data_IF_665522605114
#
_entry.id   IF_665522605114
#
_cell.length_a   1.000
_cell.length_b   1.000
_cell.length_c   1.000
_cell.angle_alpha   90.00
_cell.angle_beta   90.00
_cell.angle_gamma   90.00
#
_symmetry.space_group_name_H-M   'P 1'
#
loop_
_entity.id
_entity.type
_entity.pdbx_description
1 polymer ?
#
# COMPACT_ATOMS: atom_id res chain seq x y z
N UNK A 1 16.49 8.04 -23.62
CA UNK A 1 15.42 7.65 -22.78
C UNK A 1 14.36 8.13 -23.37
N UNK A 2 12.98 7.19 -23.66
CA UNK A 2 11.69 7.44 -23.61
C UNK A 2 11.04 7.91 -21.93
N UNK A 3 10.50 8.64 -21.71
CA UNK A 3 9.68 8.76 -20.14
C UNK A 3 8.04 8.40 -20.35
N UNK A 4 8.10 7.29 -19.76
CA UNK A 4 6.20 6.98 -20.46
C UNK A 4 5.76 7.10 -18.59
N UNK A 5 4.62 7.73 -18.73
CA UNK A 5 3.89 7.97 -17.81
C UNK A 5 2.41 6.96 -17.61
N UNK A 6 2.06 6.99 -16.43
CA UNK A 6 1.44 5.65 -15.81
C UNK A 6 -0.32 6.50 -15.89
N UNK A 7 -1.10 6.38 -16.25
CA UNK A 7 -2.66 6.61 -15.73
C UNK A 7 -2.86 6.49 -14.11
N UNK A 8 -3.51 7.83 -14.21
CA UNK A 8 -3.56 8.00 -12.59
C UNK A 8 -4.42 6.89 -11.78
N UNK A 9 -4.15 6.50 -10.29
CA UNK A 9 -4.92 5.60 -10.03
C UNK A 9 -4.53 4.01 -10.35
N UNK A 10 -3.50 4.07 -11.46
CA UNK A 10 -3.28 2.72 -11.66
C UNK A 10 -1.85 1.64 -11.03
N UNK A 11 -1.98 1.40 -9.90
CA UNK A 11 -0.73 0.72 -8.99
C UNK A 11 -0.09 -0.71 -9.79
N UNK A 12 -1.67 -1.11 -10.35
CA UNK A 12 -1.23 -2.72 -11.11
C UNK A 12 -0.28 -2.22 -12.84
N UNK A 13 -0.57 -0.95 -13.28
CA UNK A 13 0.83 -0.94 -14.41
C UNK A 13 1.86 -1.03 -13.66
N UNK A 14 2.31 -0.03 -12.63
CA UNK A 14 3.71 -0.41 -11.68
C UNK A 14 4.20 -1.25 -11.72
N UNK A 15 5.17 -1.97 -12.05
CA UNK A 15 6.05 -3.01 -11.31
C UNK A 15 6.36 -2.96 -10.20
N UNK A 16 6.74 -1.67 -9.80
CA UNK A 16 7.37 -0.89 -8.43
C UNK A 16 6.75 -1.26 -7.86
N UNK A 17 5.53 -1.25 -7.52
CA UNK A 17 4.68 -1.98 -6.70
C UNK A 17 4.61 -3.07 -5.52
N UNK A 18 5.05 -3.95 -6.82
CA UNK A 18 5.23 -5.68 -6.70
C UNK A 18 6.40 -5.37 -5.77
N UNK A 19 7.90 -5.02 -6.19
CA UNK A 19 8.65 -5.08 -5.66
C UNK A 19 8.62 -4.63 -4.58
N UNK A 20 8.27 -3.54 -4.02
CA UNK A 20 7.77 -2.84 -3.18
C UNK A 20 7.36 -3.95 -1.94
N UNK A 21 6.02 -4.68 -2.24
CA UNK A 21 5.29 -5.47 -1.60
C UNK A 21 5.94 -6.77 -1.21
N UNK A 22 7.22 -7.25 -1.98
CA UNK A 22 8.14 -8.08 -1.67
C UNK A 22 8.75 -8.28 -0.79
N UNK A 23 9.48 -6.60 -0.97
CA UNK A 23 10.94 -6.14 -0.29
C UNK A 23 10.45 -5.95 1.14
N UNK A 24 9.04 -5.13 1.33
CA UNK A 24 8.71 -5.36 2.69
C UNK A 24 8.38 -6.42 3.59
N UNK A 25 7.84 -7.03 2.50
CA UNK A 25 7.54 -8.57 3.22
C UNK A 25 9.06 -9.10 3.97
N UNK A 26 10.21 -9.16 3.05
CA UNK A 26 11.57 -9.42 3.19
C UNK A 26 12.27 -8.61 4.53
N UNK A 27 11.76 -7.35 4.65
CA UNK A 27 12.47 -6.71 5.64
C UNK A 27 11.75 -6.91 7.33
N UNK A 28 10.07 -6.96 6.71
CA UNK A 28 9.58 -7.72 8.29
C UNK A 28 9.94 -9.35 8.64
N UNK A 29 10.64 -10.04 7.96
CA UNK A 29 11.37 -11.50 8.55
C UNK A 29 12.48 -11.18 8.97
N UNK A 30 13.49 -10.13 8.95
CA UNK A 30 14.30 -10.01 9.85
C UNK A 30 14.28 -9.17 11.25
N UNK A 31 12.83 -8.70 11.35
CA UNK A 31 13.05 -8.52 12.80
C UNK A 31 13.41 -7.57 13.67
N UNK A 32 13.88 -6.89 12.59
CA UNK A 32 14.68 -5.31 13.62
C UNK A 32 13.94 -4.14 14.54
N UNK A 33 14.76 -3.98 15.01
CA UNK A 33 14.58 -3.24 16.07
C UNK A 33 14.93 -2.24 16.58
N UNK A 34 16.19 -1.57 15.88
CA UNK A 34 16.06 -0.44 15.84
C UNK A 34 16.82 0.32 14.07
N UNK A 35 17.24 1.46 14.38
CA UNK A 35 17.27 2.13 13.06
C UNK A 35 18.24 1.16 12.63
N UNK A 36 19.65 0.96 13.27
CA UNK A 36 20.74 0.04 12.17
C UNK A 36 20.04 -1.15 11.60
N UNK A 37 19.79 -2.18 12.59
CA UNK A 37 19.22 -3.27 12.09
C UNK A 37 17.89 -2.82 11.05
N UNK A 38 17.32 -2.03 11.08
CA UNK A 38 16.81 -2.10 9.86
C UNK A 38 17.10 -1.65 8.65
N UNK A 39 18.36 -0.61 8.44
CA UNK A 39 19.06 -0.27 7.44
C UNK A 39 19.84 -1.56 6.82
N UNK A 40 20.33 -2.24 7.73
CA UNK A 40 20.78 -3.63 6.98
C UNK A 40 19.61 -4.50 6.91
N UNK A 41 18.35 -4.97 7.21
CA UNK A 41 17.42 -5.71 7.06
C UNK A 41 17.02 -4.90 5.00
N UNK A 42 16.91 -3.59 5.44
CA UNK A 42 16.69 -3.01 4.09
C UNK A 42 17.44 -3.32 2.21
N UNK A 43 18.61 -3.22 3.24
CA UNK A 43 19.81 -3.78 1.94
C UNK A 43 19.79 -5.17 2.16
N UNK A 44 19.85 -6.16 2.76
CA UNK A 44 19.63 -7.76 2.47
C UNK A 44 18.54 -8.01 2.00
N UNK A 45 17.03 -7.72 2.27
CA UNK A 45 15.90 -7.86 1.11
C UNK A 45 16.01 -7.55 -0.20
N UNK A 46 17.01 -6.45 -0.18
CA UNK A 46 17.37 -6.07 -1.34
C UNK A 46 18.03 -6.59 -2.62
N UNK A 47 19.50 -7.61 -1.64
CA UNK A 47 20.52 -8.40 -2.85
C UNK A 47 19.59 -9.73 -2.86
N UNK A 48 18.48 -10.12 -1.97
CA UNK A 48 17.13 -11.02 -1.92
C UNK A 48 16.76 -11.28 -3.08
N UNK A 49 16.90 -10.01 -4.14
CA UNK A 49 15.52 -9.46 -4.81
C UNK A 49 16.30 -10.35 -6.28
N UNK A 50 15.58 -11.32 -6.59
CA UNK A 50 16.30 -11.82 -8.13
C UNK A 50 15.40 -11.24 -9.42
N UNK A 51 16.43 -11.19 -10.31
CA UNK A 51 16.44 -10.59 -11.68
C UNK A 51 15.10 -11.46 -12.04
N UNK A 52 14.80 -12.83 -11.57
CA UNK A 52 13.90 -13.00 -12.64
C UNK A 52 12.74 -12.60 -12.24
N UNK A 53 12.28 -12.49 -10.65
CA UNK A 53 11.62 -12.02 -9.65
C UNK A 53 11.00 -10.38 -10.54
N UNK A 54 11.85 -9.71 -10.73
CA UNK A 54 12.06 -8.12 -11.46
C UNK A 54 11.35 -8.63 -13.01
N UNK A 55 12.00 -9.70 -13.54
CA UNK A 55 10.88 -10.14 -15.02
C UNK A 55 9.87 -10.45 -14.97
N UNK A 56 9.49 -11.32 -13.74
CA UNK A 56 7.96 -11.53 -13.52
C UNK A 56 7.30 -10.01 -13.08
N UNK A 57 7.28 -9.28 -12.40
CA UNK A 57 6.66 -8.02 -12.07
C UNK A 57 6.42 -7.20 -13.45
N UNK A 58 7.29 -7.07 -13.80
CA UNK A 58 7.65 -6.45 -15.19
C UNK A 58 6.14 -7.22 -16.64
N UNK A 59 6.17 -8.52 -16.57
CA UNK A 59 5.21 -9.42 -17.36
C UNK A 59 3.88 -9.44 -16.59
N UNK A 60 3.81 -9.25 -15.03
CA UNK A 60 2.53 -9.39 -14.65
C UNK A 60 1.85 -7.49 -15.10
N UNK A 61 2.72 -6.73 -14.47
CA UNK A 61 1.97 -5.07 -14.86
C UNK A 61 1.39 -5.52 -16.59
N UNK A 62 2.27 -5.92 -17.19
CA UNK A 62 2.32 -5.35 -19.19
C UNK A 62 0.60 -6.47 -19.52
N UNK A 63 0.36 -7.55 -18.69
CA UNK A 63 -0.66 -8.61 -18.62
C UNK A 63 -1.76 -7.46 -18.70
N UNK A 64 -2.04 -6.65 -17.75
CA UNK A 64 -3.43 -5.46 -18.15
C UNK A 64 -3.34 -4.59 -19.27
N UNK A 65 -2.20 -4.78 -20.33
CA UNK A 65 -2.16 -3.63 -21.31
C UNK A 65 -3.68 -3.83 -22.09
N UNK A 66 -3.51 -5.15 -22.40
CA UNK A 66 -4.92 -5.25 -23.41
C UNK A 66 -6.16 -5.09 -22.79
N UNK A 67 -6.43 -5.35 -21.61
CA UNK A 67 -7.58 -4.88 -20.53
C UNK A 67 -7.61 -3.29 -20.92
N UNK A 68 -6.73 -2.69 -20.00
CA UNK A 68 -6.79 -1.39 -20.35
C UNK A 68 -6.91 -0.50 -21.77
N UNK A 69 -6.54 -1.00 -22.88
CA UNK A 69 -7.10 -0.43 -24.13
C UNK A 69 -8.18 -0.99 -24.47
N UNK A 70 -8.79 -2.11 -24.02
CA UNK A 70 -10.19 -2.27 -24.17
C UNK A 70 -11.13 -1.39 -23.30
N UNK A 71 -10.66 -0.72 -22.59
CA UNK A 71 -11.59 0.21 -21.30
C UNK A 71 -12.21 -1.21 -20.25
N UNK A 72 -11.54 -2.17 -20.02
CA UNK A 72 -12.79 -2.64 -19.56
C UNK A 72 -12.74 -1.89 -17.61
N UNK A 73 -13.17 -2.41 -17.08
CA UNK A 73 -13.23 -2.02 -15.55
C UNK A 73 -12.71 -3.37 -15.14
N UNK A 74 -11.20 -2.79 -14.75
CA UNK A 74 -10.27 -3.70 -13.96
C UNK A 74 -10.17 -3.00 -12.48
N UNK A 75 -10.53 -4.05 -12.12
CA UNK A 75 -10.02 -4.29 -10.15
C UNK A 75 -8.63 -4.73 -10.11
N UNK A 76 -8.09 -3.75 -9.58
CA UNK A 76 -6.90 -3.90 -9.39
C UNK A 76 -6.27 -3.30 -7.59
N UNK A 77 -7.49 -2.89 -6.62
CA UNK A 77 -7.45 -2.43 -5.59
C UNK A 77 -6.09 -3.47 -4.70
N UNK A 78 -5.37 -3.51 -4.32
CA UNK A 78 -4.40 -3.86 -3.41
C UNK A 78 -5.17 -4.18 -2.31
N UNK A 79 -6.45 -3.57 -1.91
CA UNK A 79 -7.18 -4.22 -0.58
C UNK A 79 -8.27 -5.29 -0.92
N UNK A 80 -9.19 -5.16 -2.11
CA UNK A 80 -9.66 -6.65 -2.13
C UNK A 80 -9.04 -8.04 -2.44
N UNK A 81 -7.90 -7.75 -3.13
CA UNK A 81 -6.89 -9.17 -3.00
C UNK A 81 -6.68 -9.71 -1.60
N UNK A 82 -6.84 -8.25 -0.55
CA UNK A 82 -5.88 -9.20 0.73
C UNK A 82 -7.41 -9.55 1.65
N UNK A 83 -8.73 -8.76 1.35
CA UNK A 83 -10.03 -8.45 2.03
C UNK A 83 -10.83 -9.04 0.80
N UNK A 84 -11.46 -10.26 0.60
CA UNK A 84 -12.45 -10.40 -0.78
C UNK A 84 -13.61 -9.60 -0.22
N UNK A 85 -14.56 -9.42 0.95
CA UNK A 85 -15.36 -8.74 1.46
C UNK A 85 -15.31 -7.72 1.51
N UNK A 86 -15.79 -6.99 1.61
CA UNK A 86 -16.37 -4.96 1.48
C UNK A 86 -16.70 -5.00 2.82
N UNK A 87 -17.69 -5.92 3.29
CA UNK A 87 -18.51 -5.86 4.69
C UNK A 87 -17.55 -5.75 5.73
N UNK A 88 -16.32 -6.35 5.63
CA UNK A 88 -15.33 -6.69 6.80
C UNK A 88 -14.76 -5.37 7.15
N UNK A 89 -14.74 -4.31 6.46
CA UNK A 89 -14.27 -3.13 6.69
C UNK A 89 -15.39 -2.32 7.74
N UNK A 90 -15.69 -2.46 8.77
CA UNK A 90 -16.04 -1.70 9.79
C UNK A 90 -14.90 -0.86 10.74
N UNK A 91 -14.63 -0.04 9.91
CA UNK A 91 -13.55 0.84 11.23
C UNK A 91 -14.20 0.94 12.15
N UNK A 92 -13.23 0.13 13.23
CA UNK A 92 -13.63 0.50 15.17
C UNK A 92 -14.21 1.88 15.48
N UNK A 93 -15.45 2.18 15.29
CA UNK A 93 -16.04 2.68 16.46
C UNK A 93 -15.40 4.29 16.63
N UNK A 94 -15.43 5.40 15.97
CA UNK A 94 -15.13 6.38 16.26
C UNK A 94 -15.88 7.19 17.78
N UNK A 95 -14.74 7.03 18.45
CA UNK A 95 -15.47 7.32 20.46
C UNK A 95 -16.22 8.83 20.15
N UNK A 96 -17.45 8.33 20.89
CA UNK A 96 -18.46 9.58 20.62
C UNK A 96 -17.71 10.76 21.69
N UNK A 97 -17.35 11.67 20.79
CA UNK A 97 -16.93 12.56 21.83
C UNK A 97 -18.16 13.16 22.25
N UNK A 98 -18.68 12.93 23.69
CA UNK A 98 -19.37 13.49 24.40
C UNK A 98 -19.44 15.03 24.50
N UNK A 99 -20.27 16.06 23.94
CA UNK A 99 -20.25 17.35 24.37
C UNK A 99 -21.04 17.23 25.46
N UNK A 100 -20.30 18.06 26.52
CA UNK A 100 -20.99 18.45 28.02
C UNK A 100 -20.49 20.01 28.13
N UNK A 101 -21.33 21.02 27.29
CA UNK A 101 -21.93 22.33 27.72
C UNK A 101 -21.15 22.43 29.07
N UNK A 102 -20.45 23.00 29.87
CA UNK A 102 -20.85 23.16 30.79
C UNK A 102 -20.97 24.88 30.82
N UNK A 103 -22.19 25.62 30.94
CA UNK A 103 -22.60 26.96 31.52
C UNK A 103 -21.90 27.25 32.96
N UNK A 104 -21.01 28.29 32.71
CA UNK A 104 -20.10 28.62 33.97
C UNK A 104 -20.60 30.23 33.79
N UNK A 105 -21.02 30.03 35.00
CA UNK A 105 -21.94 31.11 35.30
C UNK A 105 -20.75 32.78 35.39
N UNK A 106 -21.05 33.16 34.57
CA UNK A 106 -20.81 34.48 34.83
C UNK A 106 -21.06 35.40 35.90
N UNK A 107 -20.55 35.46 37.13
CA UNK A 107 -21.18 36.15 38.51
C UNK A 107 -20.10 37.77 38.74
N UNK A 108 -20.85 38.56 38.81
CA UNK A 108 -20.21 39.98 38.93
C UNK A 108 -19.27 40.48 40.13
N UNK A 109 -18.44 41.07 40.31
CA UNK A 109 -18.12 42.38 40.95
C UNK A 109 -16.63 41.72 42.10
#
# INVERSE_FOLDING_TARGET
>A
MVMVFLPPYSPFLNPIEEFFSAWRWKVYEHQAQNQRSLLHAMDAACDDITGDQCRGWLRHARRFFPRCIARENIRCDVDENLWPDRRQHVDGQEGEDGGQEREGEDSDQ
#
